data_IF_026271108428
#
_entry.id   IF_026271108428
#
_cell.length_a   1.000
_cell.length_b   1.000
_cell.length_c   1.000
_cell.angle_alpha   90.00
_cell.angle_beta   90.00
_cell.angle_gamma   90.00
#
_symmetry.space_group_name_H-M   'P 1'
#
loop_
_entity.id
_entity.type
_entity.pdbx_description
1 polymer ?
#
# COMPACT_ATOMS: atom_id res chain seq x y z
N UNK A 1 24.09 -21.64 -16.53
CA UNK A 1 24.35 -21.86 -18.11
C UNK A 1 24.41 -23.26 -18.34
N UNK A 2 23.85 -24.52 -18.67
CA UNK A 2 24.17 -25.78 -18.86
C UNK A 2 25.00 -26.00 -20.03
N UNK A 3 25.98 -27.09 -20.63
CA UNK A 3 26.87 -27.38 -21.59
C UNK A 3 25.83 -27.43 -23.06
N UNK A 4 24.36 -27.92 -22.95
CA UNK A 4 23.46 -28.24 -24.00
C UNK A 4 22.96 -26.82 -24.13
N UNK A 5 22.37 -26.40 -23.06
CA UNK A 5 22.32 -24.15 -23.51
C UNK A 5 22.89 -23.68 -23.99
N UNK A 6 24.11 -23.72 -23.67
CA UNK A 6 25.51 -23.23 -24.75
C UNK A 6 25.42 -23.34 -25.99
N UNK A 7 25.38 -24.95 -26.31
CA UNK A 7 25.27 -25.23 -27.87
C UNK A 7 24.22 -24.63 -28.54
N UNK A 8 23.09 -25.00 -27.84
CA UNK A 8 21.70 -24.13 -28.37
C UNK A 8 21.92 -22.94 -28.61
N UNK A 9 22.26 -22.01 -27.59
CA UNK A 9 22.48 -20.49 -27.92
C UNK A 9 23.75 -20.55 -28.89
N UNK A 10 24.68 -21.15 -29.37
CA UNK A 10 25.54 -20.93 -30.35
C UNK A 10 24.89 -21.27 -31.70
N UNK A 11 24.26 -22.38 -31.83
CA UNK A 11 23.24 -23.03 -33.00
C UNK A 11 22.29 -21.69 -33.09
N UNK A 12 22.44 -21.31 -32.54
CA UNK A 12 20.86 -20.08 -32.88
C UNK A 12 21.63 -18.79 -33.55
N UNK A 13 23.07 -18.70 -33.82
CA UNK A 13 23.39 -17.49 -33.67
C UNK A 13 24.29 -17.74 -35.20
N UNK A 14 23.58 -16.52 -36.33
CA UNK A 14 24.35 -17.03 -37.66
C UNK A 14 25.33 -16.66 -38.13
N UNK A 15 26.62 -16.15 -36.94
CA UNK A 15 27.77 -15.76 -37.23
C UNK A 15 28.42 -17.63 -37.14
N UNK A 16 27.99 -18.50 -36.33
CA UNK A 16 28.27 -19.75 -35.68
C UNK A 16 28.50 -20.32 -36.80
N UNK A 17 29.39 -21.14 -37.60
CA UNK A 17 30.03 -21.83 -38.73
C UNK A 17 30.06 -23.32 -38.02
N UNK A 18 29.40 -23.76 -36.44
CA UNK A 18 30.22 -24.85 -35.74
C UNK A 18 29.04 -25.87 -35.96
N UNK A 19 28.90 -27.14 -36.65
CA UNK A 19 28.13 -28.16 -36.49
C UNK A 19 28.00 -28.34 -35.09
N UNK A 20 27.12 -28.52 -34.19
CA UNK A 20 26.66 -29.45 -32.89
C UNK A 20 27.55 -30.64 -33.11
N UNK A 21 27.63 -30.93 -33.59
CA UNK A 21 28.55 -32.29 -33.40
C UNK A 21 29.90 -31.67 -32.78
N UNK A 22 30.46 -31.12 -33.71
CA UNK A 22 31.91 -30.56 -33.38
C UNK A 22 31.73 -29.62 -31.66
N UNK A 23 30.63 -28.77 -31.61
CA UNK A 23 30.44 -28.11 -30.41
C UNK A 23 30.03 -28.93 -29.07
N UNK A 24 29.45 -30.47 -29.56
CA UNK A 24 29.41 -31.42 -28.64
C UNK A 24 31.02 -32.38 -28.24
N UNK A 25 31.15 -32.47 -28.91
CA UNK A 25 33.09 -32.74 -28.83
C UNK A 25 33.82 -32.03 -28.18
N UNK A 26 33.72 -31.06 -28.40
CA UNK A 26 34.23 -29.70 -27.94
C UNK A 26 34.51 -29.34 -25.92
N UNK A 27 32.78 -29.51 -26.00
CA UNK A 27 32.44 -29.40 -24.57
C UNK A 27 32.34 -31.00 -23.60
N UNK A 28 32.67 -32.26 -24.43
CA UNK A 28 32.82 -33.40 -23.73
C UNK A 28 31.12 -33.78 -23.57
N UNK A 29 30.67 -33.54 -24.36
CA UNK A 29 28.91 -34.08 -24.08
C UNK A 29 28.03 -35.02 -25.08
N UNK A 30 27.17 -35.66 -24.95
CA UNK A 30 26.70 -36.64 -25.99
C UNK A 30 26.18 -35.77 -27.03
N UNK A 31 25.84 -36.00 -28.24
CA UNK A 31 25.16 -35.40 -29.29
C UNK A 31 23.79 -36.21 -29.55
N UNK A 32 23.77 -37.11 -29.55
CA UNK A 32 22.60 -37.95 -29.03
C UNK A 32 21.77 -37.12 -27.52
N UNK A 33 22.60 -37.10 -26.27
CA UNK A 33 21.97 -36.29 -25.20
C UNK A 33 21.53 -34.84 -25.97
N UNK A 34 22.25 -33.91 -26.64
CA UNK A 34 22.30 -32.70 -26.61
C UNK A 34 20.72 -32.97 -27.95
N UNK A 35 20.00 -33.73 -28.81
CA UNK A 35 19.19 -33.64 -29.05
C UNK A 35 17.86 -33.86 -28.54
N UNK A 36 18.43 -35.40 -27.71
CA UNK A 36 17.24 -35.58 -26.54
C UNK A 36 17.00 -34.41 -25.50
N UNK A 37 17.40 -33.58 -25.42
CA UNK A 37 17.57 -32.43 -24.33
C UNK A 37 16.77 -31.48 -25.47
N UNK A 38 17.34 -31.12 -26.54
CA UNK A 38 16.54 -30.01 -27.17
C UNK A 38 15.06 -30.32 -27.70
N UNK A 39 14.71 -31.69 -27.81
CA UNK A 39 13.41 -32.26 -28.43
C UNK A 39 13.01 -32.44 -26.95
N UNK A 40 13.39 -32.44 -25.60
CA UNK A 40 12.20 -32.79 -24.87
C UNK A 40 11.10 -31.57 -24.69
N UNK A 41 10.06 -32.27 -24.42
CA UNK A 41 9.14 -31.12 -24.21
C UNK A 41 9.38 -30.59 -22.71
N UNK A 42 8.71 -30.03 -22.74
CA UNK A 42 8.88 -28.52 -21.00
C UNK A 42 8.36 -29.65 -19.72
N UNK A 43 8.78 -29.95 -19.31
CA UNK A 43 8.42 -30.60 -17.55
C UNK A 43 7.15 -29.69 -17.09
N UNK A 44 6.37 -30.87 -16.61
CA UNK A 44 4.64 -29.74 -16.30
C UNK A 44 4.96 -29.13 -14.71
N UNK A 45 6.44 -29.45 -14.30
CA UNK A 45 7.03 -28.29 -13.35
C UNK A 45 7.51 -26.71 -13.90
N UNK A 46 8.23 -26.97 -14.86
CA UNK A 46 9.17 -25.74 -15.94
C UNK A 46 7.76 -24.82 -16.03
N UNK A 47 6.60 -25.89 -17.07
CA UNK A 47 5.31 -24.99 -17.40
C UNK A 47 4.30 -24.61 -16.12
N UNK A 48 4.27 -25.38 -14.82
CA UNK A 48 3.66 -24.54 -14.21
C UNK A 48 4.49 -23.10 -13.60
N UNK A 49 5.94 -23.49 -13.30
CA UNK A 49 6.44 -22.07 -12.66
C UNK A 49 6.69 -20.90 -13.95
N UNK A 50 6.47 -21.36 -14.83
CA UNK A 50 6.59 -20.39 -16.10
C UNK A 50 4.88 -19.52 -16.36
N UNK A 51 3.99 -20.50 -16.06
CA UNK A 51 2.62 -19.85 -15.34
C UNK A 51 2.27 -18.74 -14.30
N UNK A 52 3.42 -19.26 -13.56
CA UNK A 52 3.20 -18.71 -12.18
C UNK A 52 4.38 -17.26 -12.03
N UNK A 53 4.78 -17.16 -13.16
CA UNK A 53 5.61 -16.38 -13.21
C UNK A 53 4.97 -15.27 -13.93
N UNK A 54 4.49 -15.26 -14.85
CA UNK A 54 3.59 -14.48 -15.76
C UNK A 54 2.53 -14.10 -15.06
N UNK A 55 1.92 -14.38 -14.09
CA UNK A 55 0.98 -14.14 -12.90
C UNK A 55 1.56 -13.08 -12.33
N UNK A 56 2.65 -13.52 -11.06
CA UNK A 56 3.48 -12.88 -10.40
C UNK A 56 4.12 -11.63 -10.86
N UNK A 57 4.31 -11.39 -12.57
CA UNK A 57 4.87 -10.09 -12.77
C UNK A 57 3.52 -9.30 -13.38
N UNK A 58 2.31 -9.69 -13.98
CA UNK A 58 1.07 -9.05 -13.84
C UNK A 58 0.81 -8.52 -12.45
N UNK A 59 0.73 -9.33 -11.44
CA UNK A 59 0.43 -8.33 -10.00
C UNK A 59 1.20 -7.75 -9.49
N UNK A 60 2.65 -7.77 -9.80
CA UNK A 60 3.32 -6.80 -10.00
C UNK A 60 3.64 -5.46 -10.55
N UNK A 61 3.24 -5.32 -12.05
CA UNK A 61 2.73 -4.51 -12.81
C UNK A 61 1.76 -3.61 -12.14
N UNK A 62 0.66 -4.29 -12.29
CA UNK A 62 -0.62 -4.25 -11.64
C UNK A 62 -0.16 -3.01 -10.35
N UNK A 63 -0.59 -3.67 -9.40
CA UNK A 63 0.35 -2.37 -8.53
C UNK A 63 1.67 -1.51 -8.82
N UNK A 64 1.86 -1.60 -10.03
CA UNK A 64 3.05 -0.56 -10.39
C UNK A 64 4.42 -0.41 -9.20
N UNK A 65 4.60 -1.78 -9.11
CA UNK A 65 5.82 -2.09 -8.37
C UNK A 65 6.18 -1.88 -6.82
N UNK A 66 4.37 -1.78 -6.58
CA UNK A 66 4.77 -1.12 -4.90
C UNK A 66 4.76 -2.77 -4.02
N UNK A 67 3.89 -4.43 -4.85
CA UNK A 67 3.68 -5.45 -4.39
C UNK A 67 5.20 -6.09 -3.64
N UNK A 68 5.47 -6.08 -2.73
CA UNK A 68 6.60 -7.20 -2.10
C UNK A 68 5.89 -8.65 -2.08
N UNK A 69 6.58 -9.87 -1.79
CA UNK A 69 6.08 -11.58 -2.22
C UNK A 69 4.75 -11.47 -1.47
N UNK A 70 5.15 -11.10 -0.61
CA UNK A 70 3.35 -11.57 0.92
C UNK A 70 2.08 -11.18 -0.28
N UNK A 71 2.24 -9.61 -0.50
CA UNK A 71 1.16 -9.10 -1.31
C UNK A 71 0.70 -10.15 -2.32
N UNK A 72 1.84 -10.18 -3.03
CA UNK A 72 1.66 -11.36 -4.43
C UNK A 72 1.08 -12.35 -4.25
N UNK A 73 1.47 -13.03 -3.44
CA UNK A 73 1.15 -14.19 -3.01
C UNK A 73 -0.73 -13.97 -2.08
N UNK A 74 -0.66 -13.02 -1.83
CA UNK A 74 -2.32 -13.23 -1.60
C UNK A 74 -2.93 -12.72 -2.29
N UNK A 75 -2.84 -11.70 -3.71
CA UNK A 75 -3.16 -11.75 -4.60
C UNK A 75 -3.76 -13.42 -5.75
N UNK A 76 -2.41 -14.23 -5.73
CA UNK A 76 -2.10 -15.28 -5.96
C UNK A 76 -3.30 -16.33 -5.69
N UNK A 77 -3.41 -16.14 -4.19
CA UNK A 77 -4.51 -17.15 -3.20
C UNK A 77 -5.91 -16.69 -3.59
N UNK A 78 -5.99 -15.32 -3.46
CA UNK A 78 -7.28 -14.65 -3.56
C UNK A 78 -7.74 -15.43 -5.43
N UNK A 79 -7.25 -15.59 -6.15
CA UNK A 79 -7.04 -16.53 -7.51
C UNK A 79 -6.99 -18.07 -7.66
N UNK A 80 -7.49 -18.40 -6.38
CA UNK A 80 -7.48 -20.07 -6.08
C UNK A 80 -6.00 -20.68 -6.60
N UNK A 81 -5.03 -19.99 -6.68
CA UNK A 81 -3.35 -20.16 -7.33
C UNK A 81 -2.59 -20.92 -6.15
N UNK A 82 -2.52 -22.12 -5.80
CA UNK A 82 -1.50 -22.11 -4.95
C UNK A 82 -0.37 -22.30 -5.08
N UNK A 83 0.66 -22.03 -4.08
CA UNK A 83 1.85 -21.52 -3.81
C UNK A 83 2.33 -21.11 -2.86
N UNK A 84 3.60 -21.52 -2.58
CA UNK A 84 4.18 -21.27 -1.24
C UNK A 84 4.64 -19.28 -1.51
N UNK A 85 4.57 -18.71 -0.28
CA UNK A 85 5.11 -17.49 -0.21
C UNK A 85 6.55 -17.73 -0.51
N UNK A 86 7.06 -18.56 -0.46
CA UNK A 86 8.84 -18.67 -0.63
C UNK A 86 9.12 -18.58 -2.10
N UNK A 87 8.56 -19.86 -2.69
CA UNK A 87 8.23 -20.01 -4.30
C UNK A 87 8.09 -18.60 -5.14
N UNK A 88 6.86 -17.91 -4.53
CA UNK A 88 6.54 -16.17 -5.34
C UNK A 88 8.20 -15.29 -4.84
N UNK A 89 8.59 -15.62 -3.70
CA UNK A 89 10.11 -14.30 -3.36
C UNK A 89 10.97 -15.08 -4.43
N UNK A 90 10.92 -16.24 -4.50
CA UNK A 90 12.60 -16.92 -5.56
C UNK A 90 11.93 -16.19 -7.03
N UNK A 91 10.52 -16.51 -7.23
CA UNK A 91 10.44 -15.84 -9.01
C UNK A 91 11.03 -14.63 -8.79
N UNK A 92 10.39 -13.80 -7.94
CA UNK A 92 10.64 -12.20 -7.79
C UNK A 92 11.74 -11.64 -8.15
N UNK A 93 12.51 -12.94 -7.06
CA UNK A 93 14.50 -12.20 -7.20
C UNK A 93 15.09 -12.97 -8.55
N UNK A 94 14.40 -13.96 -9.23
CA UNK A 94 14.88 -14.29 -10.38
C UNK A 94 14.74 -13.21 -11.81
N UNK A 95 13.20 -12.49 -11.65
CA UNK A 95 12.76 -11.80 -12.51
C UNK A 95 14.01 -10.31 -12.51
N UNK A 96 14.10 -10.16 -11.03
CA UNK A 96 14.72 -8.73 -10.86
C UNK A 96 13.50 -8.08 -9.98
N UNK A 97 12.45 -8.58 -9.82
CA UNK A 97 11.30 -7.38 -9.00
C UNK A 97 11.39 -7.35 -7.93
N UNK A 98 11.75 -5.89 -7.95
CA UNK A 98 11.65 -5.39 -6.39
C UNK A 98 10.94 -4.13 -6.14
N UNK A 99 10.47 -4.51 -4.98
CA UNK A 99 8.97 -3.69 -4.59
C UNK A 99 9.80 -2.28 -4.20
N UNK A 100 8.71 -1.07 -4.38
CA UNK A 100 9.82 0.07 -3.94
C UNK A 100 9.65 -0.07 -2.37
N UNK A 101 10.91 0.47 -1.65
CA UNK A 101 11.60 0.39 -0.56
C UNK A 101 11.53 1.76 0.10
N UNK A 102 10.73 1.37 1.67
CA UNK A 102 10.45 3.06 2.52
C UNK A 102 11.62 3.52 2.23
N UNK A 103 11.84 4.97 2.38
CA UNK A 103 13.00 5.78 2.67
C UNK A 103 13.31 5.31 4.57
N UNK A 104 14.22 5.68 4.67
CA UNK A 104 14.81 5.81 5.97
C UNK A 104 14.17 6.81 7.06
N UNK A 105 13.31 6.42 8.26
CA UNK A 105 12.63 7.63 8.90
C UNK A 105 14.22 8.90 9.34
N UNK A 106 12.98 10.30 9.28
CA UNK A 106 13.62 11.59 9.61
C UNK A 106 13.02 11.79 10.51
N UNK A 107 13.29 12.02 11.77
CA UNK A 107 12.71 13.03 12.42
C UNK A 107 12.65 14.61 11.96
N UNK A 108 11.26 15.10 11.92
CA UNK A 108 11.18 16.60 10.73
C UNK A 108 10.97 17.14 12.09
N UNK A 109 10.23 17.07 13.12
CA UNK A 109 9.16 18.11 13.96
C UNK A 109 9.58 18.00 15.46
N UNK A 110 9.80 18.76 15.93
CA UNK A 110 10.21 18.82 17.38
C UNK A 110 8.72 20.01 18.19
N UNK A 111 8.05 19.32 19.13
CA UNK A 111 6.78 19.68 19.63
C UNK A 111 6.86 20.46 20.53
N UNK A 112 6.00 21.81 20.09
CA UNK A 112 5.56 22.37 21.13
C UNK A 112 4.92 21.85 22.45
N UNK A 113 5.10 21.89 23.41
CA UNK A 113 4.47 21.79 24.73
C UNK A 113 3.45 21.94 25.27
N UNK A 114 3.63 23.49 25.18
CA UNK A 114 2.44 24.15 25.94
C UNK A 114 0.48 24.30 25.63
N UNK A 115 0.61 23.99 24.41
CA UNK A 115 -0.85 24.27 23.81
C UNK A 115 -1.97 23.60 24.21
N UNK A 116 -1.88 21.86 24.99
CA UNK A 116 -2.42 21.42 24.68
C UNK A 116 -2.88 20.49 26.64
N UNK A 117 -2.92 21.22 27.35
CA UNK A 117 -3.72 21.10 28.52
C UNK A 117 -4.95 20.82 28.49
N UNK A 118 -4.92 19.53 28.74
CA UNK A 118 -6.89 18.63 28.86
C UNK A 118 -7.75 17.95 28.14
N UNK A 119 -7.26 16.95 27.18
CA UNK A 119 -7.63 16.14 25.96
C UNK A 119 -7.10 14.88 26.71
N UNK A 120 -8.07 13.96 26.75
CA UNK A 120 -7.60 12.65 27.12
C UNK A 120 -6.79 11.79 26.00
N UNK A 121 -6.14 11.47 25.64
CA UNK A 121 -5.91 10.34 25.16
C UNK A 121 -6.51 8.70 25.23
N UNK A 122 -7.84 8.69 24.67
CA UNK A 122 -8.96 7.72 24.18
C UNK A 122 -8.27 6.30 23.53
N UNK A 123 -7.79 6.50 22.94
CA UNK A 123 -7.01 5.52 22.30
C UNK A 123 -6.04 4.81 22.70
N UNK A 124 -5.30 5.34 23.61
CA UNK A 124 -4.04 4.77 23.82
C UNK A 124 -3.25 3.73 23.08
N UNK A 125 -2.95 4.06 21.72
CA UNK A 125 -2.58 3.52 20.92
C UNK A 125 -3.23 2.06 20.23
N UNK A 126 -4.45 1.87 20.95
CA UNK A 126 -5.36 0.55 20.46
C UNK A 126 -6.13 0.91 19.01
N UNK A 127 -5.58 1.24 17.93
CA UNK A 127 -5.95 1.27 16.34
C UNK A 127 -7.08 0.05 16.26
N UNK A 128 -7.67 -0.67 17.11
CA UNK A 128 -8.22 -1.41 16.44
C UNK A 128 -9.98 -0.57 16.58
N UNK A 129 -10.94 -1.39 16.07
CA UNK A 129 -12.22 -1.76 16.36
C UNK A 129 -12.97 -2.36 16.08
N UNK A 130 -13.89 -3.08 16.87
CA UNK A 130 -14.92 -3.76 16.67
C UNK A 130 -15.69 -3.87 14.85
N UNK A 131 -16.39 -2.79 14.57
CA UNK A 131 -17.17 -2.29 14.11
C UNK A 131 -16.64 -0.94 12.96
N UNK A 132 -16.75 -0.82 11.51
CA UNK A 132 -16.50 0.76 11.11
C UNK A 132 -17.24 1.40 12.27
N UNK A 133 -16.71 2.34 11.52
CA UNK A 133 -17.44 4.26 12.10
C UNK A 133 -17.49 4.16 13.69
N UNK A 134 -16.31 3.91 14.57
CA UNK A 134 -16.32 3.81 15.58
C UNK A 134 -15.28 4.42 16.43
N UNK A 135 -14.14 4.35 15.67
CA UNK A 135 -13.19 5.41 16.06
C UNK A 135 -12.40 5.53 14.62
N UNK A 136 -11.72 7.06 14.84
CA UNK A 136 -11.83 7.49 13.27
C UNK A 136 -10.06 8.26 13.84
N UNK A 137 -9.03 7.96 13.06
CA UNK A 137 -7.72 8.89 13.34
C UNK A 137 -7.95 9.81 11.82
N UNK A 138 -7.20 10.87 12.29
CA UNK A 138 -6.99 12.20 11.43
C UNK A 138 -5.63 13.15 11.30
N UNK A 139 -4.80 12.81 10.53
CA UNK A 139 -3.65 13.91 9.72
C UNK A 139 -3.87 14.66 8.60
N UNK A 140 -2.79 15.17 9.01
CA UNK A 140 -2.57 16.03 7.66
C UNK A 140 -1.11 16.16 7.05
N UNK A 141 -0.61 15.94 6.01
CA UNK A 141 0.57 15.27 5.24
C UNK A 141 0.41 16.81 4.01
N UNK A 142 2.07 17.29 3.70
CA UNK A 142 2.30 17.97 2.47
C UNK A 142 2.63 17.18 1.14
N UNK A 143 2.51 17.86 0.24
CA UNK A 143 2.84 17.11 -0.69
C UNK A 143 3.42 18.41 -1.63
N UNK A 144 4.95 18.66 -2.06
CA UNK A 144 5.72 19.28 -2.93
C UNK A 144 5.47 19.12 -4.87
N UNK A 145 5.38 20.27 -4.82
CA UNK A 145 4.94 20.33 -6.74
C UNK A 145 5.61 21.71 -6.72
N UNK A 146 6.23 21.96 -7.95
CA UNK A 146 7.06 23.27 -8.63
C UNK A 146 5.81 24.11 -8.04
N UNK A 147 4.80 24.30 -8.20
CA UNK A 147 3.94 25.30 -7.79
C UNK A 147 3.75 25.97 -6.00
N UNK A 148 4.64 24.90 -5.06
CA UNK A 148 4.74 25.43 -4.04
C UNK A 148 3.72 23.85 -3.24
N UNK A 149 3.56 23.75 -2.07
CA UNK A 149 2.87 22.81 -1.54
C UNK A 149 1.08 22.77 -1.64
N UNK A 150 0.88 21.54 -1.54
CA UNK A 150 -0.89 20.92 -1.35
C UNK A 150 -0.69 20.25 -0.45
N UNK A 151 -1.82 20.60 0.50
CA UNK A 151 -2.02 19.97 1.77
C UNK A 151 -3.19 19.10 1.94
N UNK A 152 -2.60 17.54 2.37
CA UNK A 152 -3.68 16.34 2.20
C UNK A 152 -4.41 16.33 3.45
N UNK A 153 -5.49 16.30 3.94
CA UNK A 153 -5.56 15.90 5.52
C UNK A 153 -6.98 14.83 5.23
N UNK A 154 -6.47 13.60 5.81
CA UNK A 154 -7.16 12.51 5.44
C UNK A 154 -7.96 12.12 7.38
N UNK A 155 -9.10 11.41 7.14
CA UNK A 155 -10.03 10.48 8.31
C UNK A 155 -9.95 9.12 7.94
N UNK A 156 -9.55 8.50 8.80
CA UNK A 156 -9.18 6.91 8.41
C UNK A 156 -9.90 6.25 9.46
N UNK A 157 -10.61 5.48 9.22
CA UNK A 157 -11.54 4.51 10.28
C UNK A 157 -10.79 3.04 10.67
N UNK A 158 -10.55 3.22 11.82
CA UNK A 158 -9.72 2.28 12.78
C UNK A 158 -9.78 0.98 11.82
N UNK A 159 -11.47 0.19 11.82
CA UNK A 159 -11.45 -1.21 11.81
C UNK A 159 -11.23 -1.64 10.39
N UNK A 160 -11.43 -0.39 9.36
CA UNK A 160 -11.06 -1.35 7.83
C UNK A 160 -9.98 -0.41 7.62
N UNK A 161 -9.20 0.42 7.99
CA UNK A 161 -7.95 0.78 7.78
C UNK A 161 -8.07 1.71 6.48
N UNK A 162 -9.16 2.04 5.92
CA UNK A 162 -9.78 2.73 5.21
C UNK A 162 -10.05 4.38 5.41
N UNK A 163 -9.45 5.16 4.02
CA UNK A 163 -9.50 6.38 3.88
C UNK A 163 -10.76 6.67 3.97
N UNK A 164 -11.65 6.79 4.80
CA UNK A 164 -13.43 6.93 4.61
C UNK A 164 -13.56 8.77 3.97
N UNK A 165 -12.51 9.73 4.45
CA UNK A 165 -12.71 11.28 4.26
C UNK A 165 -11.43 11.92 3.69
N UNK A 166 -11.35 13.04 3.02
CA UNK A 166 -10.21 13.32 3.04
C UNK A 166 -10.95 15.03 2.28
N UNK A 167 -9.99 15.58 2.38
CA UNK A 167 -9.51 17.36 1.48
C UNK A 167 -8.26 17.47 1.48
N UNK A 168 -8.17 18.33 0.25
CA UNK A 168 -7.00 18.77 -0.64
C UNK A 168 -7.08 20.36 -0.82
N UNK A 169 -6.11 21.07 -0.19
CA UNK A 169 -6.26 22.61 -0.14
C UNK A 169 -4.31 22.92 -0.48
N UNK A 170 -4.33 24.69 -1.08
CA UNK A 170 -3.02 25.24 -0.67
C UNK A 170 -2.92 25.50 0.79
N UNK A 171 -3.69 25.61 1.59
CA UNK A 171 -3.42 25.97 2.86
C UNK A 171 -3.33 24.89 3.89
N UNK A 172 -3.34 25.39 5.11
CA UNK A 172 -3.62 24.13 6.25
C UNK A 172 -4.28 24.66 7.39
N UNK A 173 -5.43 25.46 6.87
CA UNK A 173 -6.36 25.98 7.77
C UNK A 173 -7.33 24.75 8.49
N UNK A 174 -8.28 25.39 9.30
CA UNK A 174 -9.45 24.76 9.87
C UNK A 174 -10.08 24.34 9.34
N UNK A 175 -10.50 24.76 7.96
CA UNK A 175 -11.63 24.49 6.85
C UNK A 175 -11.02 23.03 6.43
N UNK A 176 -9.83 22.68 6.20
CA UNK A 176 -8.65 21.59 5.22
C UNK A 176 -9.62 20.53 5.88
N UNK A 177 -9.33 20.37 7.16
CA UNK A 177 -9.49 19.17 8.12
C UNK A 177 -11.11 18.88 8.82
N UNK A 178 -11.96 20.10 8.59
CA UNK A 178 -13.40 20.15 8.65
C UNK A 178 -14.14 20.04 7.46
N UNK A 179 -13.40 20.12 6.35
CA UNK A 179 -13.93 19.35 4.85
C UNK A 179 -13.69 17.78 4.67
N UNK A 180 -12.29 17.33 5.40
CA UNK A 180 -11.90 15.85 5.14
C UNK A 180 -13.15 15.20 6.51
N UNK A 181 -13.46 15.50 7.30
CA UNK A 181 -14.42 14.91 8.37
C UNK A 181 -15.67 15.20 7.82
N UNK A 182 -16.27 16.10 7.10
CA UNK A 182 -17.88 16.46 6.66
C UNK A 182 -17.22 15.13 5.50
N UNK A 183 -16.73 14.76 4.82
CA UNK A 183 -16.68 14.20 3.06
C UNK A 183 -17.30 12.72 4.24
N UNK A 184 -16.01 12.39 4.96
CA UNK A 184 -16.06 11.50 6.40
C UNK A 184 -17.73 10.69 6.57
N UNK A 185 -17.82 12.11 7.41
CA UNK A 185 -19.88 11.96 7.30
C UNK A 185 -20.84 11.85 6.57
N UNK A 186 -20.21 11.76 5.15
CA UNK A 186 -20.90 11.69 4.35
C UNK A 186 -21.07 10.65 3.48
N UNK A 187 -19.81 10.13 3.80
CA UNK A 187 -19.92 8.44 3.29
C UNK A 187 -19.74 7.28 4.31
N UNK A 188 -19.48 7.47 5.55
CA UNK A 188 -19.49 6.53 6.29
C UNK A 188 -20.50 6.58 7.60
N UNK A 189 -20.79 5.82 7.87
CA UNK A 189 -22.05 5.69 9.33
C UNK A 189 -20.89 6.48 10.34
N UNK A 190 -21.63 7.51 11.12
CA UNK A 190 -20.61 7.34 12.26
C UNK A 190 -21.35 6.69 13.72
N UNK A 191 -20.87 5.77 14.38
CA UNK A 191 -21.35 5.25 15.50
C UNK A 191 -21.43 6.27 16.71
N UNK A 192 -22.89 6.15 17.19
CA UNK A 192 -22.83 7.21 18.36
C UNK A 192 -21.85 6.80 19.46
N UNK A 193 -20.70 8.36 20.13
CA UNK A 193 -19.87 8.61 21.03
C UNK A 193 -18.76 7.63 20.18
N UNK A 194 -18.16 7.88 18.70
CA UNK A 194 -17.13 7.66 18.51
C UNK A 194 -15.98 8.38 18.58
N UNK A 195 -14.88 7.88 18.69
CA UNK A 195 -14.11 8.75 18.67
C UNK A 195 -12.99 9.10 17.74
N UNK A 196 -12.99 10.65 17.63
CA UNK A 196 -11.85 11.06 16.84
C UNK A 196 -10.57 11.40 17.12
N UNK A 197 -9.96 10.58 16.87
CA UNK A 197 -8.45 11.10 17.07
C UNK A 197 -7.30 11.57 16.44
N UNK A 198 -6.56 12.52 16.75
CA UNK A 198 -5.33 13.14 16.11
C UNK A 198 -4.48 13.44 16.69
N UNK A 199 -3.21 14.12 16.04
CA UNK A 199 -2.64 14.68 17.09
C UNK A 199 -2.55 15.85 17.87
N UNK A 200 -1.86 17.12 18.55
CA UNK A 200 -2.12 18.05 18.83
C UNK A 200 -2.06 19.26 17.95
N UNK A 201 -2.18 19.00 16.65
CA UNK A 201 -1.72 20.49 15.54
C UNK A 201 -3.00 21.43 16.15
N UNK A 202 -2.57 22.63 15.80
CA UNK A 202 -3.55 23.81 16.16
C UNK A 202 -4.52 23.58 15.64
N UNK A 203 -4.75 23.47 14.26
CA UNK A 203 -6.12 23.38 13.82
C UNK A 203 -7.32 21.83 14.16
N UNK A 204 -6.16 20.78 14.78
CA UNK A 204 -7.18 19.97 15.85
C UNK A 204 -7.50 20.71 16.97
N UNK A 205 -6.86 21.43 17.36
CA UNK A 205 -7.65 21.89 18.80
C UNK A 205 -8.25 23.21 18.83
N UNK A 206 -8.84 23.41 17.20
CA UNK A 206 -9.50 24.73 16.75
C UNK A 206 -10.92 24.84 17.80
N UNK A 207 -11.88 25.93 18.06
CA UNK A 207 -12.73 26.11 18.50
C UNK A 207 -13.78 25.08 17.76
N UNK A 208 -13.54 25.79 16.29
CA UNK A 208 -14.54 25.29 15.00
C UNK A 208 -14.41 24.21 14.51
N UNK A 209 -13.51 23.28 14.64
CA UNK A 209 -13.40 22.12 14.60
C UNK A 209 -13.47 21.04 15.35
N UNK A 210 -13.85 21.32 16.98
CA UNK A 210 -14.37 20.53 17.86
C UNK A 210 -15.67 20.98 17.97
N UNK A 211 -16.23 21.77 17.47
CA UNK A 211 -17.32 22.11 17.61
C UNK A 211 -17.75 21.29 16.50
N UNK A 212 -17.62 21.05 15.23
CA UNK A 212 -17.82 20.06 14.47
C UNK A 212 -17.67 18.45 14.52
N UNK A 213 -16.67 18.07 15.76
CA UNK A 213 -16.56 16.88 16.31
C UNK A 213 -17.79 16.70 17.40
N UNK A 214 -18.03 17.60 18.17
CA UNK A 214 -19.13 17.30 18.87
C UNK A 214 -20.59 17.28 18.65
N UNK A 215 -20.56 18.10 16.82
CA UNK A 215 -22.10 18.24 16.56
C UNK A 215 -22.06 16.93 15.46
N UNK A 216 -21.21 16.10 15.11
CA UNK A 216 -20.86 14.79 14.87
C UNK A 216 -21.80 13.62 15.46
N UNK A 217 -21.66 14.10 16.91
CA UNK A 217 -21.61 13.12 18.17
C UNK A 217 -20.46 12.26 18.66
N UNK A 218 -19.18 12.76 18.32
CA UNK A 218 -17.76 11.78 18.38
C UNK A 218 -17.32 12.91 19.55
N UNK A 219 -16.38 11.74 20.24
CA UNK A 219 -15.46 12.24 21.26
C UNK A 219 -14.21 12.84 20.68
N UNK A 220 -13.40 13.76 21.29
CA UNK A 220 -12.15 14.37 20.97
C UNK A 220 -11.32 13.38 21.77
N UNK A 221 -10.14 12.83 20.72
CA UNK A 221 -8.99 12.35 21.32
C UNK A 221 -7.77 12.27 20.92
N UNK A 222 -6.90 13.02 21.60
CA UNK A 222 -5.20 13.39 21.57
C UNK A 222 -4.20 12.48 21.99
N UNK A 223 -3.60 12.27 20.98
CA UNK A 223 -2.13 11.82 21.24
C UNK A 223 -1.00 12.79 22.39
N UNK A 224 -0.37 11.95 23.01
CA UNK A 224 0.61 12.89 23.61
C UNK A 224 1.21 13.52 23.40
N UNK A 225 1.72 14.90 23.52
CA UNK A 225 3.51 16.13 23.30
C UNK A 225 3.90 15.14 22.53
N UNK A 226 4.89 14.98 21.62
CA UNK A 226 6.16 14.56 21.40
C UNK A 226 6.27 12.96 21.22
N UNK A 227 5.02 12.38 21.19
CA UNK A 227 5.19 11.01 20.78
C UNK A 227 4.35 11.21 19.75
N UNK A 228 5.62 10.65 18.48
CA UNK A 228 4.86 9.81 17.52
C UNK A 228 4.05 8.54 17.61
N UNK A 229 4.49 7.66 18.47
CA UNK A 229 3.70 6.68 18.19
C UNK A 229 1.85 6.91 18.32
N UNK A 230 1.28 8.09 19.23
CA UNK A 230 0.23 7.74 19.55
C UNK A 230 -0.87 8.39 18.43
N UNK A 231 -0.35 8.69 17.12
CA UNK A 231 -1.01 8.39 15.65
C UNK A 231 -0.17 7.97 14.55
N UNK A 232 0.51 6.97 14.95
CA UNK A 232 1.00 5.70 14.18
C UNK A 232 0.31 5.14 13.22
N UNK A 233 -1.08 5.34 13.23
CA UNK A 233 -1.76 4.77 11.76
C UNK A 233 -1.84 5.58 10.91
N UNK A 234 -2.17 6.58 11.39
CA UNK A 234 -2.26 7.90 9.89
C UNK A 234 -0.90 8.12 9.51
N UNK A 235 0.24 8.17 10.67
CA UNK A 235 1.68 7.80 9.57
C UNK A 235 2.20 7.03 8.70
N UNK A 236 1.50 5.66 9.55
CA UNK A 236 1.48 4.40 8.45
C UNK A 236 1.11 4.75 7.09
N UNK A 237 -0.25 4.98 6.78
CA UNK A 237 -0.92 5.53 5.49
C UNK A 237 0.14 6.46 4.96
N UNK A 238 0.21 7.88 5.48
CA UNK A 238 1.24 8.60 4.89
C UNK A 238 2.57 8.04 4.09
N UNK A 239 3.28 7.29 4.73
CA UNK A 239 4.37 6.57 4.32
C UNK A 239 4.24 5.61 3.27
N UNK A 240 3.14 4.70 3.23
CA UNK A 240 2.16 4.09 2.41
C UNK A 240 2.28 5.13 0.78
N UNK A 241 1.61 6.34 1.12
CA UNK A 241 1.25 7.26 -0.11
C UNK A 241 2.55 8.03 -0.37
N UNK A 242 3.15 8.48 0.53
CA UNK A 242 4.53 8.82 0.28
C UNK A 242 5.85 7.99 -0.04
N UNK A 243 5.75 6.69 -0.03
CA UNK A 243 7.06 5.96 -0.65
C UNK A 243 6.40 4.93 -1.88
N UNK A 244 4.80 4.91 -2.13
CA UNK A 244 4.55 4.22 -3.05
C UNK A 244 4.06 5.39 -4.07
N UNK A 245 3.82 6.48 -4.26
CA UNK A 245 3.32 7.76 -4.92
C UNK A 245 4.23 8.83 -5.39
N UNK A 246 3.52 9.22 -4.05
CA UNK A 246 4.95 10.64 -4.26
C UNK A 246 6.23 11.58 -4.05
N UNK A 247 6.68 9.92 -3.84
CA UNK A 247 8.02 10.49 -3.81
C UNK A 247 8.86 9.56 -5.20
N UNK A 248 8.21 8.85 -6.15
CA UNK A 248 8.23 8.21 -7.55
C UNK A 248 7.96 9.81 -8.54
N UNK A 249 7.06 10.48 -8.19
CA UNK A 249 6.63 10.82 -9.48
C UNK A 249 7.22 12.59 -8.70
N UNK A 250 7.32 12.99 -9.81
CA UNK A 250 7.59 14.83 -10.21
C UNK A 250 6.46 15.72 -10.37
N UNK A 251 5.53 16.33 -9.69
CA UNK A 251 4.78 17.13 -9.54
C UNK A 251 4.75 18.28 -10.28
N UNK A 252 4.82 18.69 -11.92
CA UNK A 252 4.92 20.00 -12.31
C UNK A 252 3.61 20.67 -11.81
N UNK A 253 2.36 20.95 -10.87
CA UNK A 253 1.26 21.47 -10.95
C UNK A 253 0.38 20.80 -9.73
N UNK A 254 -0.38 21.64 -8.96
CA UNK A 254 -1.05 21.63 -7.50
C UNK A 254 -2.38 20.49 -7.90
N UNK A 255 -2.87 20.59 -9.76
CA UNK A 255 -3.62 19.94 -10.09
C UNK A 255 -3.40 18.56 -10.35
N UNK A 256 -1.90 18.33 -10.69
CA UNK A 256 -1.26 17.51 -10.89
C UNK A 256 -1.37 16.07 -9.45
N UNK A 257 -0.75 16.83 -8.80
CA UNK A 257 -0.55 16.28 -7.47
C UNK A 257 -2.49 15.99 -6.70
N UNK A 258 -2.70 16.68 -6.90
CA UNK A 258 -4.30 16.38 -6.42
C UNK A 258 -5.01 15.40 -7.39
N UNK A 259 -5.02 15.38 -8.33
CA UNK A 259 -5.39 13.90 -9.26
C UNK A 259 -4.71 12.79 -8.78
N UNK A 260 -3.64 12.95 -9.23
CA UNK A 260 -2.88 11.62 -8.72
C UNK A 260 -3.56 10.91 -7.17
N UNK A 261 -2.95 11.62 -6.27
CA UNK A 261 -3.24 11.55 -4.91
C UNK A 261 -5.01 11.30 -5.00
N UNK A 262 -5.75 12.01 -5.12
CA UNK A 262 -7.42 10.84 -5.47
C UNK A 262 -7.34 9.65 -5.93
N UNK A 263 -6.46 9.76 -6.87
CA UNK A 263 -6.32 8.35 -7.18
C UNK A 263 -6.29 6.92 -6.86
N UNK A 264 -4.79 7.79 -6.33
CA UNK A 264 -4.56 6.89 -5.10
C UNK A 264 -4.71 6.19 -3.85
N UNK A 265 -5.68 7.20 -3.11
CA UNK A 265 -6.64 7.28 -2.62
C UNK A 265 -8.03 6.07 -2.84
N UNK A 266 -8.50 6.58 -3.74
CA UNK A 266 -9.50 5.87 -4.08
C UNK A 266 -9.46 4.50 -5.12
N UNK A 267 -8.49 4.83 -5.90
CA UNK A 267 -8.48 3.86 -7.03
C UNK A 267 -7.50 2.41 -6.63
N UNK A 268 -6.37 3.06 -5.91
CA UNK A 268 -5.76 2.24 -5.47
C UNK A 268 -5.98 1.90 -3.48
N UNK A 269 -5.37 2.57 -3.17
CA UNK A 269 -5.11 2.50 -1.29
C UNK A 269 -6.54 1.30 -1.18
N UNK A 270 -7.91 2.56 -1.14
CA UNK A 270 -8.82 1.59 -0.82
C UNK A 270 -8.97 0.54 -1.61
N UNK A 271 -9.38 0.79 -2.77
CA UNK A 271 -10.28 -0.32 -3.22
C UNK A 271 -9.00 -1.65 -4.26
N UNK A 272 -7.62 -1.79 -3.79
CA UNK A 272 -6.81 -2.54 -4.48
C UNK A 272 -5.67 -2.78 -3.61
N UNK A 273 -5.52 -2.04 -2.29
CA UNK A 273 -4.16 -2.36 -1.90
C UNK A 273 -4.67 -3.20 -1.12
N UNK A 274 -3.64 -4.23 -0.67
CA UNK A 274 -3.67 -5.60 -0.03
C UNK A 274 -2.80 -4.71 1.45
N UNK A 275 -3.58 -4.83 2.60
CA UNK A 275 -3.05 -4.64 3.68
C UNK A 275 -3.14 -5.49 5.05
N UNK A 276 -1.49 -5.69 5.53
CA UNK A 276 -1.06 -6.65 6.36
C UNK A 276 -2.12 -6.76 7.51
N UNK A 277 -2.70 -6.04 8.38
CA UNK A 277 -2.99 -5.43 9.73
C UNK A 277 -4.75 -6.23 9.46
N UNK A 278 -4.96 -6.51 8.05
CA UNK A 278 -6.20 -6.58 7.57
C UNK A 278 -6.04 -8.08 7.66
N UNK A 279 -5.10 -9.02 7.70
CA UNK A 279 -5.13 -10.27 6.78
C UNK A 279 -4.96 -10.00 5.20
N UNK A 280 -4.21 -9.46 4.99
CA UNK A 280 -4.07 -8.86 3.10
C UNK A 280 -5.22 -9.01 2.32
N UNK A 281 -6.53 -8.82 3.28
CA UNK A 281 -7.57 -7.79 2.70
C UNK A 281 -7.37 -6.58 2.38
N UNK A 282 -8.30 -5.80 1.10
CA UNK A 282 -8.27 -4.58 1.02
C UNK A 282 -9.37 -3.95 1.79
N UNK A 283 -9.11 -2.26 2.52
CA UNK A 283 -9.66 -1.57 2.95
C UNK A 283 -11.25 -1.73 2.65
N UNK A 284 -11.25 -1.47 1.61
CA UNK A 284 -12.90 -1.43 1.20
C UNK A 284 -13.64 -2.85 1.21
N UNK A 285 -13.15 -4.06 1.11
CA UNK A 285 -13.89 -5.20 1.60
C UNK A 285 -13.65 -5.18 2.53
N UNK A 286 -12.99 -4.72 3.47
CA UNK A 286 -13.41 -4.87 4.84
C UNK A 286 -14.31 -4.07 5.41
N UNK A 287 -14.16 -2.87 5.08
CA UNK A 287 -15.42 -2.15 5.48
C UNK A 287 -17.06 -2.01 4.92
N UNK A 288 -16.80 -2.35 3.56
CA UNK A 288 -17.95 -3.29 2.93
C UNK A 288 -18.68 -4.00 3.12
N UNK A 289 -17.81 -4.92 3.57
CA UNK A 289 -17.91 -6.39 3.98
C UNK A 289 -18.54 -7.15 5.62
N UNK A 290 -18.72 -5.70 6.45
CA UNK A 290 -18.91 -5.70 7.82
C UNK A 290 -20.62 -5.96 7.70
N UNK A 291 -21.33 -7.21 8.05
CA UNK A 291 -22.51 -7.57 8.32
C UNK A 291 -22.59 -7.16 9.72
N UNK A 292 -23.49 -6.67 9.98
CA UNK A 292 -24.25 -6.34 11.62
C UNK A 292 -24.57 -7.02 12.12
N UNK A 293 -24.35 -7.61 13.25
CA UNK A 293 -25.11 -9.03 13.78
C UNK A 293 -26.06 -8.77 14.21
N UNK A 294 -26.93 -9.60 13.54
CA UNK A 294 -28.25 -9.72 13.95
C UNK A 294 -28.87 -9.44 15.40
N UNK A 295 -29.43 -8.42 16.01
CA UNK A 295 -29.62 -8.46 17.13
C UNK A 295 -31.01 -9.42 17.39
N UNK A 296 -30.29 -10.43 18.18
CA UNK A 296 -30.75 -11.03 18.84
C UNK A 296 -32.27 -10.81 19.31
N UNK A 297 -33.78 -11.32 19.19
CA UNK A 297 -34.56 -10.79 19.91
C UNK A 297 -34.73 -11.29 21.04
#
# INVERSE_FOLDING_TARGET
MSKYEFIDSQKAQPANLNSVVKMCRWLAVSTSGFYHWATRPQSATAARRQGLTARIQHFFEESEGTYGYRRIHADLAAEQTECSPELVRQIMRHQGLVACQPRPFRITTEADAEAAAGMPDLLKRDFTADRPGMKFVGDITYIHTWQGFVYLATVIDCYSKKVVGWSIADHMRTELVADALKNAAATTRIEPDAIWHSDRGSVYTSTDFRALVASLGMRSSMGRTGVCWDNSMAESFFSALKNERVYRTVYATKSQARSDVIRYIEGFYNSRRRHSALGYRRPNEVHYGYQQPALAA
#
